data_IF_715130099993
#
_entry.id   IF_715130099993
#
_cell.length_a   1.000
_cell.length_b   1.000
_cell.length_c   1.000
_cell.angle_alpha   90.00
_cell.angle_beta   90.00
_cell.angle_gamma   90.00
#
_symmetry.space_group_name_H-M   'P 1'
#
loop_
_entity.id
_entity.type
_entity.pdbx_description
1 polymer ?
#
# COMPACT_ATOMS: atom_id res chain seq x y z
N UNK A 1 -7.40 -5.79 -2.77
CA UNK A 1 -7.59 -5.64 -1.74
C UNK A 1 -6.91 -7.36 -1.24
N UNK A 2 -6.98 -8.02 -0.26
CA UNK A 2 -6.35 -9.43 0.06
C UNK A 2 -7.86 -10.13 0.02
N UNK A 3 -7.50 -11.16 0.17
CA UNK A 3 -8.66 -12.84 0.14
C UNK A 3 -9.69 -13.13 1.41
N UNK A 4 -9.47 -11.91 2.45
CA UNK A 4 -10.11 -12.11 3.48
C UNK A 4 -11.59 -11.91 3.29
N UNK A 5 -12.32 -12.72 3.98
CA UNK A 5 -14.11 -13.47 3.74
C UNK A 5 -14.82 -12.03 3.62
N UNK A 6 -14.29 -10.75 4.69
CA UNK A 6 -15.27 -9.97 4.76
C UNK A 6 -14.95 -8.92 3.68
N UNK A 7 -14.49 -9.03 2.70
CA UNK A 7 -13.90 -7.75 1.44
C UNK A 7 -14.77 -8.31 0.24
N UNK A 8 -15.30 -7.08 -0.51
CA UNK A 8 -16.06 -7.19 -1.46
C UNK A 8 -15.33 -7.97 -3.19
N UNK A 9 -16.25 -8.79 -2.95
CA UNK A 9 -15.87 -10.12 -4.35
C UNK A 9 -15.63 -9.15 -5.53
N UNK A 10 -14.94 -9.45 -6.38
CA UNK A 10 -14.60 -9.33 -7.91
C UNK A 10 -16.17 -9.16 -8.49
N UNK A 11 -16.56 -8.21 -9.11
CA UNK A 11 -17.84 -8.52 -9.92
C UNK A 11 -19.34 -8.50 -8.92
N UNK A 12 -18.59 -7.98 -8.07
CA UNK A 12 -20.08 -7.49 -7.03
C UNK A 12 -20.84 -6.30 -7.60
N UNK A 13 -22.09 -6.80 -7.84
CA UNK A 13 -22.94 -5.94 -8.42
C UNK A 13 -23.67 -4.04 -7.74
N UNK A 14 -23.66 -4.41 -6.56
CA UNK A 14 -23.90 -3.15 -5.37
C UNK A 14 -22.69 -2.47 -6.06
N UNK A 15 -21.09 -3.03 -5.95
CA UNK A 15 -20.02 -2.04 -5.90
C UNK A 15 -19.96 -1.15 -7.50
N UNK A 16 -20.36 -2.46 -8.55
CA UNK A 16 -20.54 -1.52 -9.73
C UNK A 16 -21.55 -0.44 -10.26
N UNK A 17 -22.71 -0.76 -9.35
CA UNK A 17 -23.53 0.47 -9.12
C UNK A 17 -22.84 1.62 -8.80
N UNK A 18 -22.67 1.48 -7.33
CA UNK A 18 -21.78 2.87 -6.96
C UNK A 18 -20.61 2.98 -7.84
N UNK A 19 -19.55 2.41 -8.23
CA UNK A 19 -18.52 2.63 -9.37
C UNK A 19 -19.26 3.53 -10.36
N UNK A 20 -20.30 3.19 -11.34
CA UNK A 20 -20.99 3.99 -12.08
C UNK A 20 -21.43 4.96 -12.08
N UNK A 21 -21.74 5.58 -10.78
CA UNK A 21 -22.01 6.80 -10.14
C UNK A 21 -20.83 8.04 -10.32
N UNK A 22 -19.65 7.06 -10.34
CA UNK A 22 -18.07 8.34 -9.97
C UNK A 22 -17.61 8.55 -10.85
N UNK A 23 -18.07 7.80 -12.37
CA UNK A 23 -17.73 8.49 -13.53
C UNK A 23 -16.43 7.52 -13.89
N UNK A 24 -15.81 6.78 -13.15
CA UNK A 24 -14.43 6.24 -13.29
C UNK A 24 -14.75 4.69 -13.26
N UNK A 25 -13.32 4.16 -14.01
CA UNK A 25 -13.31 2.94 -13.98
C UNK A 25 -12.54 2.15 -12.90
N UNK A 26 -13.11 2.07 -12.10
CA UNK A 26 -12.77 1.09 -10.53
C UNK A 26 -13.22 -0.57 -10.84
N UNK A 27 -12.10 -1.28 -11.09
CA UNK A 27 -12.07 -2.78 -10.43
C UNK A 27 -11.55 -3.49 -9.51
N UNK A 28 -12.26 -4.45 -8.73
CA UNK A 28 -11.71 -4.94 -7.65
C UNK A 28 -10.44 -6.22 -8.63
N UNK A 29 -9.87 -5.86 -7.77
CA UNK A 29 -8.70 -7.29 -8.06
C UNK A 29 -8.55 -7.57 -6.41
N UNK A 30 -8.35 -9.16 -6.78
CA UNK A 30 -7.83 -9.44 -5.27
C UNK A 30 -6.59 -10.13 -5.68
N UNK A 31 -5.50 -10.32 -4.30
CA UNK A 31 -4.13 -10.90 -4.15
C UNK A 31 -4.18 -11.78 -4.77
N UNK A 32 -2.77 -12.74 -4.73
CA UNK A 32 -2.82 -13.94 -5.01
C UNK A 32 -2.97 -14.01 -3.26
N UNK A 33 -3.51 -15.04 -3.29
CA UNK A 33 -3.09 -15.95 -1.19
C UNK A 33 -2.05 -16.14 -0.99
N UNK A 34 -1.96 -15.77 -0.09
CA UNK A 34 -0.19 -15.74 0.88
C UNK A 34 0.89 -14.72 0.67
N UNK A 35 0.17 -13.65 -0.09
CA UNK A 35 1.37 -12.40 -0.61
C UNK A 35 1.04 -11.49 -0.46
N UNK A 36 1.28 -11.04 1.16
CA UNK A 36 1.76 -10.13 1.66
C UNK A 36 2.51 -8.95 1.01
N UNK A 37 3.79 -9.28 0.27
CA UNK A 37 4.18 -8.32 -0.17
C UNK A 37 3.83 -7.45 -1.51
N UNK A 38 2.22 -8.23 -2.07
CA UNK A 38 1.99 -7.62 -2.91
C UNK A 38 0.78 -6.92 -2.47
N UNK A 39 0.52 -6.15 -1.41
CA UNK A 39 0.09 -4.79 -0.78
C UNK A 39 0.82 -3.75 -0.32
N UNK A 40 0.45 -2.46 -1.11
CA UNK A 40 1.23 -1.24 -1.10
C UNK A 40 0.96 -0.84 0.67
N UNK A 41 -0.55 -1.32 1.57
CA UNK A 41 -0.20 -0.87 2.63
C UNK A 41 0.48 -1.72 3.34
N UNK A 42 0.70 -3.21 3.45
CA UNK A 42 1.72 -3.95 4.51
C UNK A 42 3.02 -3.57 4.35
N UNK A 43 3.43 -3.62 3.02
CA UNK A 43 5.25 -3.69 2.47
C UNK A 43 5.29 -2.24 3.43
N UNK A 44 4.44 -1.39 3.57
CA UNK A 44 4.86 0.20 4.00
C UNK A 44 4.60 1.59 4.15
N UNK A 45 2.93 1.25 4.43
CA UNK A 45 2.42 2.49 4.34
C UNK A 45 1.50 2.51 6.13
N UNK A 46 1.72 1.50 6.52
CA UNK A 46 1.05 0.96 8.02
C UNK A 46 2.34 1.16 8.66
N UNK A 47 3.22 0.61 8.58
CA UNK A 47 4.84 0.62 9.08
C UNK A 47 5.50 2.36 9.35
N UNK A 48 4.83 2.66 8.05
CA UNK A 48 5.30 4.52 8.10
C UNK A 48 4.57 5.31 8.75
N UNK A 49 3.40 4.71 8.85
CA UNK A 49 2.00 5.59 9.94
C UNK A 49 2.43 5.31 11.05
N UNK A 50 2.90 3.67 11.58
CA UNK A 50 3.18 3.47 12.77
C UNK A 50 4.11 4.28 13.57
N UNK A 51 4.77 4.18 12.40
CA UNK A 51 6.81 4.77 13.24
C UNK A 51 5.92 6.48 12.93
N UNK A 52 5.73 6.90 12.55
CA UNK A 52 5.30 8.46 12.70
C UNK A 52 4.77 8.57 13.83
N UNK A 53 3.38 8.10 13.80
CA UNK A 53 2.46 7.66 14.84
C UNK A 53 3.08 7.41 16.71
N UNK A 54 4.37 6.55 16.51
CA UNK A 54 5.05 5.89 17.32
C UNK A 54 5.83 7.26 18.18
N UNK A 55 6.51 8.06 17.65
CA UNK A 55 7.43 9.10 17.14
C UNK A 55 6.79 10.25 18.43
N UNK A 56 5.33 10.05 18.49
CA UNK A 56 4.16 11.11 19.49
C UNK A 56 4.31 10.63 20.90
N UNK A 57 4.66 9.58 20.94
CA UNK A 57 4.43 8.55 22.28
C UNK A 57 3.30 8.42 22.79
N UNK A 58 2.12 8.12 22.14
CA UNK A 58 0.83 8.48 23.24
C UNK A 58 0.87 7.65 23.95
N UNK A 59 0.50 7.55 24.87
CA UNK A 59 -0.17 7.18 26.31
C UNK A 59 -1.04 6.99 26.59
N UNK A 60 -2.23 7.25 25.80
CA UNK A 60 -3.83 6.87 25.92
C UNK A 60 -4.59 6.39 24.26
N UNK A 61 -5.51 5.79 24.40
CA UNK A 61 -6.15 5.58 23.22
C UNK A 61 -6.33 6.57 22.20
N UNK A 62 -7.20 7.07 22.78
CA UNK A 62 -7.45 8.92 22.30
C UNK A 62 -6.45 9.47 21.54
N UNK A 63 -5.22 9.87 22.32
CA UNK A 63 -3.94 10.37 21.66
C UNK A 63 -3.41 9.53 20.27
N UNK A 64 -3.58 7.71 20.78
CA UNK A 64 -2.69 7.17 19.54
C UNK A 64 -4.17 7.58 18.33
N UNK A 65 -5.47 7.62 18.67
CA UNK A 65 -6.04 7.82 17.44
C UNK A 65 -6.31 8.85 16.93
N UNK A 66 -5.96 9.93 17.80
CA UNK A 66 -5.96 11.73 16.94
C UNK A 66 -4.58 11.68 16.15
N UNK A 67 -3.43 10.96 17.09
CA UNK A 67 -2.21 10.87 16.23
C UNK A 67 -2.20 10.32 14.54
N UNK A 68 -2.22 9.16 14.63
CA UNK A 68 -2.88 8.40 13.45
C UNK A 68 -3.71 9.04 12.20
N UNK A 69 -4.68 9.76 12.97
CA UNK A 69 -5.65 11.01 11.93
C UNK A 69 -4.46 11.82 11.05
N UNK A 70 -3.76 12.36 12.20
CA UNK A 70 -3.39 13.89 12.40
C UNK A 70 -2.02 13.62 11.05
N UNK A 71 -1.32 12.08 11.28
CA UNK A 71 -0.44 11.98 10.58
C UNK A 71 -0.79 11.31 8.96
N UNK A 72 -2.03 10.85 8.72
CA UNK A 72 -2.61 10.21 8.01
C UNK A 72 -3.03 11.42 6.86
N UNK A 73 -3.40 12.42 7.66
CA UNK A 73 -3.93 13.82 6.71
C UNK A 73 -2.86 14.76 6.07
N UNK A 74 -1.58 14.61 7.24
CA UNK A 74 -0.30 15.25 6.80
C UNK A 74 0.89 14.03 5.98
N UNK A 75 0.29 13.11 5.77
CA UNK A 75 1.64 12.37 5.32
C UNK A 75 1.64 12.34 3.65
N UNK A 76 3.00 12.39 3.51
CA UNK A 76 4.01 13.03 2.52
C UNK A 76 3.39 12.06 1.14
N UNK A 77 3.25 12.53 0.28
CA UNK A 77 3.03 11.54 -1.21
C UNK A 77 4.08 11.42 -1.84
N UNK A 78 5.39 11.84 -1.39
CA UNK A 78 6.33 11.61 -2.27
C UNK A 78 7.10 10.10 -1.49
N UNK A 79 6.61 9.63 0.06
CA UNK A 79 6.84 8.69 0.74
C UNK A 79 5.81 7.74 0.01
N UNK A 80 4.47 7.99 -0.70
CA UNK A 80 3.68 7.09 -0.87
C UNK A 80 4.10 6.62 -1.99
N UNK A 81 4.34 7.28 -2.94
CA UNK A 81 4.80 7.04 -4.10
C UNK A 81 6.06 6.04 -3.96
N UNK A 82 7.06 6.42 -3.38
CA UNK A 82 8.34 5.49 -3.21
C UNK A 82 7.42 3.92 -2.54
N UNK A 83 6.86 3.78 -1.54
CA UNK A 83 6.14 2.26 -1.56
C UNK A 83 5.37 1.92 -2.72
N UNK A 84 4.70 2.77 -3.28
CA UNK A 84 4.22 2.47 -4.85
C UNK A 84 5.48 1.42 -5.78
N UNK A 85 6.58 2.06 -5.51
CA UNK A 85 7.71 1.87 -6.43
C UNK A 85 8.41 0.79 -5.92
N UNK A 86 8.59 0.55 -4.51
CA UNK A 86 8.46 -0.90 -3.79
C UNK A 86 8.10 -1.90 -4.39
N UNK A 87 6.66 -1.67 -4.54
CA UNK A 87 5.62 -2.70 -4.96
C UNK A 87 5.43 -2.98 -6.46
N UNK A 88 5.88 -2.23 -7.22
CA UNK A 88 6.20 -2.49 -8.89
C UNK A 88 7.62 -3.25 -8.78
N UNK A 89 8.71 -3.19 -7.75
CA UNK A 89 9.78 -4.26 -7.70
C UNK A 89 9.77 -5.17 -7.37
N UNK A 90 8.90 -5.67 -6.41
CA UNK A 90 8.16 -6.90 -5.94
C UNK A 90 7.66 -7.91 -7.24
N UNK A 91 6.87 -7.04 -7.68
CA UNK A 91 5.92 -7.76 -9.06
C UNK A 91 7.13 -7.85 -9.81
N UNK A 92 7.98 -6.91 -10.69
CA UNK A 92 8.71 -7.68 -11.54
C UNK A 92 9.58 -8.77 -10.45
N UNK A 93 9.91 -8.85 -9.85
CA UNK A 93 11.28 -10.14 -8.80
C UNK A 93 10.02 -11.36 -8.57
N UNK A 94 8.94 -11.26 -8.50
CA UNK A 94 8.03 -12.32 -8.69
C UNK A 94 7.84 -12.80 -9.52
N UNK A 95 7.78 -11.99 -10.73
CA UNK A 95 8.02 -12.66 -12.59
C UNK A 95 9.07 -13.37 -12.82
N UNK A 96 10.33 -12.46 -12.29
CA UNK A 96 11.51 -13.10 -12.46
C UNK A 96 11.68 -14.69 -11.79
N UNK A 97 11.21 -14.91 -10.64
CA UNK A 97 11.18 -15.74 -9.95
C UNK A 97 10.04 -17.20 -10.19
N UNK A 98 9.55 -16.73 -11.36
CA UNK A 98 8.43 -17.51 -11.76
C UNK A 98 7.11 -17.91 -11.05
N UNK A 99 6.81 -16.88 -10.18
CA UNK A 99 5.44 -16.59 -9.42
C UNK A 99 6.12 -17.33 -7.50
N UNK A 100 7.12 -17.37 -6.91
CA UNK A 100 7.75 -17.92 -6.43
C UNK A 100 7.86 -16.53 -5.29
N UNK A 101 7.42 -16.71 -3.64
CA UNK A 101 7.36 -16.01 -3.03
C UNK A 101 8.54 -15.49 -1.85
N UNK A 102 9.65 -16.24 -2.64
CA UNK A 102 10.88 -16.64 -2.01
C UNK A 102 12.48 -15.15 -2.80
N UNK A 103 11.73 -14.27 -3.39
CA UNK A 103 12.29 -13.24 -3.85
C UNK A 103 12.91 -12.24 -2.79
N UNK A 104 13.95 -11.50 -2.85
CA UNK A 104 14.61 -10.22 -2.56
C UNK A 104 14.08 -8.90 -2.50
N UNK A 105 13.70 -8.11 -1.99
CA UNK A 105 13.08 -6.88 -2.53
C UNK A 105 14.30 -5.96 -2.28
N UNK A 106 14.22 -5.71 -4.11
CA UNK A 106 15.31 -4.84 -4.71
C UNK A 106 15.91 -3.76 -4.15
N UNK A 107 17.11 -3.46 -3.67
CA UNK A 107 17.12 -1.56 -3.16
C UNK A 107 17.38 -1.01 -4.53
N UNK A 108 16.35 -0.16 -5.13
CA UNK A 108 15.87 0.67 -5.94
C UNK A 108 16.71 1.83 -4.86
N UNK A 109 17.72 2.98 -5.52
CA UNK A 109 18.40 3.96 -4.97
C UNK A 109 17.58 5.32 -5.18
N UNK A 110 16.04 5.36 -4.81
CA UNK A 110 15.03 5.84 -5.11
C UNK A 110 15.38 7.27 -4.82
N UNK A 111 15.88 7.72 -3.61
CA UNK A 111 16.23 9.00 -3.32
C UNK A 111 17.46 9.07 -4.16
N UNK A 112 18.36 8.74 -5.11
CA UNK A 112 19.13 8.94 -5.94
C UNK A 112 18.44 9.53 -7.14
N UNK A 113 17.50 8.27 -7.57
CA UNK A 113 16.77 8.60 -9.09
C UNK A 113 15.70 9.65 -8.69
N UNK A 114 14.83 10.19 -7.68
CA UNK A 114 14.48 11.19 -7.33
C UNK A 114 15.19 12.39 -7.59
N UNK A 115 16.20 12.83 -7.10
CA UNK A 115 16.97 13.73 -7.13
C UNK A 115 17.35 14.10 -8.72
N UNK A 116 17.58 13.21 -9.50
CA UNK A 116 17.78 12.84 -11.02
C UNK A 116 16.61 13.09 -11.71
N UNK A 117 15.49 13.67 -11.29
CA UNK A 117 14.20 13.60 -11.84
C UNK A 117 13.46 12.97 -13.13
N UNK A 118 14.27 11.19 -12.65
CA UNK A 118 13.90 10.17 -13.37
C UNK A 118 12.93 9.21 -12.42
N UNK A 119 12.68 9.67 -11.54
CA UNK A 119 11.30 9.03 -10.74
C UNK A 119 9.73 9.80 -10.80
#
# INVERSE_FOLDING_TARGET
>A
QDNARTHILPGNAEFAEVVATTGLDIKIINQPPNYPDLNALDIGYFRSLESLTDCRAPTTIKELIQGVQEEFDEYDAEKLNKIFLTLQTIMVEVMNHGGENTHKIPHLRKERLGRQGIL
#
